data_IF_702845285847
#
_entry.id   IF_702845285847
#
_cell.length_a   1.000
_cell.length_b   1.000
_cell.length_c   1.000
_cell.angle_alpha   90.00
_cell.angle_beta   90.00
_cell.angle_gamma   90.00
#
_symmetry.space_group_name_H-M   'P 1'
#
loop_
_entity.id
_entity.type
_entity.pdbx_description
1 polymer ?
#
# COMPACT_ATOMS: atom_id res chain seq x y z
N UNK A 1 22.37 -12.61 -11.20
CA UNK A 1 21.43 -13.12 -11.90
C UNK A 1 20.68 -11.96 -12.92
N UNK A 2 20.39 -12.87 -14.15
CA UNK A 2 19.49 -12.26 -14.89
C UNK A 2 18.31 -12.14 -15.43
N UNK A 3 17.70 -11.80 -15.69
CA UNK A 3 16.20 -11.48 -16.00
C UNK A 3 16.28 -10.86 -17.72
N UNK A 4 15.60 -12.35 -18.56
CA UNK A 4 15.05 -11.34 -19.76
C UNK A 4 13.37 -11.52 -19.63
N UNK A 5 13.02 -9.97 -20.36
CA UNK A 5 11.60 -10.02 -20.11
C UNK A 5 11.13 -9.32 -21.35
N UNK A 6 9.86 -10.25 -21.93
CA UNK A 6 9.34 -10.38 -23.49
C UNK A 6 7.86 -9.44 -23.27
N UNK A 7 7.66 -8.50 -23.56
CA UNK A 7 6.21 -7.87 -23.55
C UNK A 7 5.66 -7.87 -24.79
N UNK A 8 4.42 -8.01 -24.86
CA UNK A 8 3.64 -8.27 -26.00
C UNK A 8 3.00 -7.00 -26.67
N UNK A 9 3.20 -5.69 -25.94
CA UNK A 9 3.14 -4.25 -26.21
C UNK A 9 4.03 -3.94 -27.20
N UNK A 10 5.07 -4.45 -27.65
CA UNK A 10 6.27 -4.09 -28.31
C UNK A 10 5.89 -4.29 -29.50
N UNK A 11 4.85 -5.10 -29.70
CA UNK A 11 4.34 -5.88 -30.71
C UNK A 11 3.16 -4.84 -31.47
N UNK A 12 2.81 -4.12 -30.71
CA UNK A 12 1.78 -2.83 -30.90
C UNK A 12 0.12 -3.48 -31.56
N UNK A 13 0.35 -4.64 -30.55
CA UNK A 13 -0.82 -6.08 -31.05
C UNK A 13 -1.73 -5.83 -29.46
N UNK A 14 -1.89 -5.57 -29.00
CA UNK A 14 -3.46 -5.28 -27.76
C UNK A 14 -4.60 -5.67 -28.47
N UNK A 15 -4.91 -6.14 -29.31
CA UNK A 15 -6.39 -6.32 -30.35
C UNK A 15 -6.70 -7.71 -29.73
N UNK A 16 -5.63 -8.55 -28.61
CA UNK A 16 -6.82 -10.07 -28.24
C UNK A 16 -6.81 -9.56 -26.64
N UNK A 17 -7.04 -7.90 -26.38
CA UNK A 17 -7.45 -7.32 -25.11
C UNK A 17 -6.83 -8.23 -23.42
N UNK A 18 -5.50 -8.46 -24.56
CA UNK A 18 -4.19 -8.48 -22.99
C UNK A 18 -3.34 -8.48 -23.46
N UNK A 19 -2.37 -8.39 -22.23
CA UNK A 19 -1.01 -7.43 -22.31
C UNK A 19 0.05 -8.89 -21.52
N UNK A 20 0.65 -9.32 -22.12
CA UNK A 20 1.31 -10.65 -21.75
C UNK A 20 2.75 -10.05 -21.30
N UNK A 21 3.43 -10.37 -20.08
CA UNK A 21 4.94 -10.54 -19.84
C UNK A 21 5.33 -11.80 -19.54
N UNK A 22 6.45 -11.99 -20.48
CA UNK A 22 7.48 -13.22 -20.27
C UNK A 22 8.27 -13.19 -19.61
N UNK A 23 8.74 -13.91 -18.37
CA UNK A 23 10.18 -13.59 -17.36
C UNK A 23 10.63 -15.02 -17.52
N UNK A 24 12.01 -14.77 -17.79
CA UNK A 24 12.85 -15.97 -17.92
C UNK A 24 14.04 -15.56 -16.94
N UNK A 25 14.06 -15.96 -15.76
CA UNK A 25 15.59 -15.65 -15.05
C UNK A 25 16.80 -16.72 -15.69
N UNK A 26 17.75 -16.37 -15.79
CA UNK A 26 19.01 -16.90 -16.14
C UNK A 26 20.26 -16.74 -15.13
N UNK A 27 20.79 -17.66 -15.42
CA UNK A 27 22.38 -17.94 -14.50
C UNK A 27 22.98 -18.29 -15.05
N UNK A 28 23.79 -17.69 -15.76
CA UNK A 28 24.97 -18.15 -16.94
C UNK A 28 24.13 -18.08 -17.86
N UNK A 29 24.54 -19.63 -18.41
CA UNK A 29 23.78 -19.96 -19.84
C UNK A 29 22.86 -20.93 -19.37
N UNK A 30 22.19 -20.84 -18.16
CA UNK A 30 21.09 -22.00 -17.80
C UNK A 30 19.91 -20.98 -17.73
N UNK A 31 18.71 -21.57 -18.36
CA UNK A 31 17.50 -21.22 -18.32
C UNK A 31 16.44 -21.67 -17.13
N UNK A 32 16.14 -20.77 -16.47
CA UNK A 32 14.94 -21.30 -15.50
C UNK A 32 13.87 -21.26 -16.05
N UNK A 33 12.73 -21.21 -15.02
CA UNK A 33 11.43 -21.38 -15.62
C UNK A 33 10.59 -20.06 -16.63
N UNK A 34 10.46 -20.12 -17.38
CA UNK A 34 9.56 -18.64 -17.78
C UNK A 34 8.07 -18.91 -17.39
N UNK A 35 7.82 -17.83 -16.68
CA UNK A 35 6.56 -17.78 -16.26
C UNK A 35 5.86 -16.32 -17.02
N UNK A 36 4.51 -17.09 -17.51
CA UNK A 36 3.70 -16.13 -18.56
C UNK A 36 2.66 -15.10 -17.27
N UNK A 37 3.07 -13.95 -17.16
CA UNK A 37 1.93 -12.96 -16.26
C UNK A 37 1.02 -12.02 -17.15
N UNK A 38 -0.18 -11.88 -17.06
CA UNK A 38 -0.83 -10.95 -18.47
C UNK A 38 -1.86 -10.39 -17.41
N UNK A 39 -2.05 -9.48 -17.88
CA UNK A 39 -2.77 -8.06 -17.80
C UNK A 39 -4.00 -7.89 -19.00
N UNK A 40 -5.14 -8.25 -18.40
CA UNK A 40 -6.70 -7.96 -19.74
C UNK A 40 -6.84 -6.08 -19.53
N UNK A 41 -6.14 -5.95 -21.31
CA UNK A 41 -6.54 -4.46 -21.45
C UNK A 41 -7.57 -4.22 -22.36
N UNK A 42 -8.11 -2.87 -22.59
CA UNK A 42 -9.07 -2.49 -23.63
C UNK A 42 -8.21 -2.69 -24.72
N UNK A 43 -9.02 -2.77 -26.28
CA UNK A 43 -8.63 -3.16 -27.30
C UNK A 43 -7.43 -2.07 -28.23
N UNK A 44 -8.02 -0.94 -27.42
CA UNK A 44 -7.36 0.66 -27.96
C UNK A 44 -6.36 0.94 -26.30
N UNK A 45 -5.68 -0.30 -25.74
CA UNK A 45 -4.71 0.03 -24.83
C UNK A 45 -3.86 0.37 -25.18
N UNK A 46 -2.55 1.48 -24.93
CA UNK A 46 -1.43 1.58 -24.95
C UNK A 46 -0.76 2.04 -23.84
N UNK A 47 0.55 1.87 -23.98
CA UNK A 47 1.31 2.20 -22.80
C UNK A 47 3.15 2.24 -22.93
N UNK A 48 3.75 3.45 -22.49
CA UNK A 48 5.17 3.69 -22.63
C UNK A 48 5.94 2.90 -22.03
N UNK A 49 7.13 2.87 -23.01
CA UNK A 49 7.69 0.94 -22.61
C UNK A 49 8.25 1.79 -20.89
N UNK A 50 8.55 2.98 -20.80
CA UNK A 50 9.11 2.68 -19.22
C UNK A 50 8.17 2.13 -18.20
N UNK A 51 6.99 2.67 -18.76
CA UNK A 51 6.16 2.05 -17.75
C UNK A 51 5.56 0.94 -17.53
N UNK A 52 6.24 0.15 -19.07
CA UNK A 52 5.93 -1.20 -18.28
C UNK A 52 7.12 -1.82 -17.69
N UNK A 53 8.57 -1.09 -18.21
CA UNK A 53 10.38 -1.56 -17.83
C UNK A 53 9.65 -1.49 -15.73
N UNK A 54 9.11 -0.23 -15.09
CA UNK A 54 8.76 -0.03 -13.99
C UNK A 54 8.05 -1.03 -13.72
N UNK A 55 7.20 -1.46 -14.09
CA UNK A 55 5.81 -2.34 -13.29
C UNK A 55 6.87 -3.76 -13.39
N UNK A 56 7.37 -4.53 -14.24
CA UNK A 56 8.10 -5.43 -14.33
C UNK A 56 8.85 -5.68 -12.80
N UNK A 57 9.66 -4.49 -12.69
CA UNK A 57 10.55 -4.34 -11.77
C UNK A 57 10.20 -4.36 -10.15
N UNK A 58 8.36 -3.41 -10.88
CA UNK A 58 7.61 -3.71 -9.09
C UNK A 58 7.36 -5.21 -8.60
N UNK A 59 7.41 -5.79 -10.05
CA UNK A 59 6.87 -7.36 -9.74
C UNK A 59 8.00 -8.12 -8.93
N UNK A 60 9.03 -7.86 -9.48
CA UNK A 60 10.23 -8.51 -9.63
C UNK A 60 11.55 -8.45 -8.33
N UNK A 61 11.54 -6.83 -7.89
CA UNK A 61 12.09 -6.26 -6.87
C UNK A 61 13.42 -6.44 -7.48
N UNK A 62 14.26 -6.73 -6.25
CA UNK A 62 15.96 -6.70 -6.53
C UNK A 62 16.49 -8.08 -6.47
N UNK A 63 15.95 -9.06 -7.43
CA UNK A 63 16.44 -10.13 -7.16
C UNK A 63 17.61 -10.25 -8.33
N UNK A 64 17.44 -9.63 -9.41
CA UNK A 64 18.42 -9.82 -10.30
C UNK A 64 19.28 -8.27 -10.53
N UNK A 65 20.52 -8.82 -10.96
CA UNK A 65 21.12 -7.76 -11.14
C UNK A 65 21.50 -6.82 -12.54
N UNK A 66 20.95 -8.01 -13.58
CA UNK A 66 20.94 -7.61 -14.56
C UNK A 66 19.17 -7.96 -15.08
N UNK A 67 18.75 -6.87 -16.19
CA UNK A 67 17.46 -6.80 -16.93
C UNK A 67 17.50 -6.68 -18.03
N UNK A 68 17.10 -7.38 -19.05
CA UNK A 68 16.72 -6.98 -20.33
C UNK A 68 15.18 -7.22 -21.28
N UNK A 69 14.94 -5.94 -21.72
CA UNK A 69 13.61 -5.91 -22.21
C UNK A 69 13.53 -6.41 -23.73
N UNK A 70 12.79 -6.81 -24.71
CA UNK A 70 12.74 -7.10 -26.11
C UNK A 70 12.29 -5.65 -26.74
N UNK A 71 11.85 -4.03 -26.03
CA UNK A 71 11.66 -3.10 -26.18
C UNK A 71 12.68 -1.94 -25.36
N UNK A 72 13.32 -0.80 -25.97
CA UNK A 72 13.99 0.20 -25.61
C UNK A 72 12.97 0.93 -24.41
N UNK A 73 14.11 1.23 -23.41
CA UNK A 73 13.88 2.55 -22.32
C UNK A 73 14.31 3.41 -22.63
N UNK A 74 13.86 4.65 -21.97
CA UNK A 74 14.76 5.93 -21.75
C UNK A 74 16.03 5.76 -21.16
N UNK A 75 16.89 6.47 -21.04
CA UNK A 75 17.92 6.56 -20.11
C UNK A 75 17.27 7.17 -18.98
N UNK A 76 16.37 8.19 -18.86
CA UNK A 76 16.07 8.47 -16.93
C UNK A 76 15.40 7.09 -16.58
N UNK A 77 14.44 6.09 -17.55
CA UNK A 77 14.43 4.92 -16.77
C UNK A 77 15.30 4.15 -16.39
N UNK A 78 16.12 4.04 -17.28
CA UNK A 78 17.40 3.22 -17.24
C UNK A 78 18.43 3.67 -15.65
N UNK A 79 18.06 4.74 -15.65
CA UNK A 79 19.27 5.51 -14.19
C UNK A 79 18.67 5.03 -13.35
N UNK A 80 17.06 5.49 -13.32
CA UNK A 80 16.44 5.66 -12.09
C UNK A 80 16.65 4.01 -11.22
N UNK A 81 15.90 2.99 -11.99
CA UNK A 81 15.79 1.81 -11.92
C UNK A 81 16.82 0.84 -11.39
N UNK A 82 18.10 1.21 -12.19
CA UNK A 82 19.79 1.04 -12.03
C UNK A 82 19.75 1.31 -10.55
N UNK A 83 19.40 2.82 -10.30
CA UNK A 83 19.93 3.23 -8.89
C UNK A 83 19.19 2.67 -7.61
N UNK A 84 17.71 2.77 -7.72
CA UNK A 84 17.26 2.48 -6.91
C UNK A 84 17.36 0.58 -7.09
N UNK A 85 17.27 -0.50 -7.82
CA UNK A 85 16.91 -1.35 -7.35
C UNK A 85 18.52 -2.46 -7.70
N UNK A 86 19.59 -1.40 -7.42
CA UNK A 86 21.10 -2.00 -7.90
C UNK A 86 21.63 -2.64 -8.89
N UNK A 87 20.82 -2.22 -9.95
CA UNK A 87 21.25 -2.97 -11.08
C UNK A 87 22.78 -2.86 -11.44
N UNK A 88 23.06 -4.13 -12.46
CA UNK A 88 24.46 -3.76 -13.16
C UNK A 88 23.99 -3.24 -14.43
N UNK A 89 23.11 -3.76 -15.04
CA UNK A 89 22.87 -3.39 -16.23
C UNK A 89 20.82 -3.69 -16.89
N UNK A 90 20.71 -2.54 -17.46
CA UNK A 90 19.11 -2.75 -17.68
C UNK A 90 19.43 -1.92 -19.02
N UNK A 91 18.07 -2.87 -19.94
CA UNK A 91 18.00 -2.42 -21.41
C UNK A 91 17.28 -3.08 -22.03
N UNK A 92 17.45 -2.73 -23.55
CA UNK A 92 17.94 -2.16 -24.38
C UNK A 92 17.69 -0.78 -23.85
N UNK A 93 18.34 0.58 -24.35
CA UNK A 93 18.72 1.85 -23.98
C UNK A 93 18.35 2.65 -25.24
N UNK A 94 17.30 3.38 -25.20
CA UNK A 94 17.51 4.60 -26.46
C UNK A 94 17.24 5.45 -25.83
N UNK A 95 18.77 6.82 -26.18
CA UNK A 95 19.47 7.60 -25.45
C UNK A 95 18.13 8.57 -26.12
N UNK A 96 17.59 8.52 -27.34
CA UNK A 96 16.73 9.60 -28.45
C UNK A 96 15.13 9.41 -27.66
N UNK A 97 14.94 8.43 -26.74
CA UNK A 97 13.57 8.56 -26.30
C UNK A 97 13.20 8.65 -24.98
N UNK A 98 13.11 9.97 -25.41
CA UNK A 98 12.03 10.97 -24.43
C UNK A 98 11.82 10.05 -22.90
N UNK A 99 11.62 10.00 -21.96
CA UNK A 99 10.68 9.73 -21.07
C UNK A 99 9.49 10.39 -20.92
N UNK A 100 8.91 8.96 -20.37
CA UNK A 100 7.38 9.27 -20.10
C UNK A 100 6.94 10.18 -19.59
N UNK A 101 5.93 11.50 -19.61
CA UNK A 101 5.65 12.94 -19.20
C UNK A 101 4.39 12.20 -18.35
N UNK A 102 4.31 13.09 -17.00
CA UNK A 102 3.28 12.72 -16.27
C UNK A 102 1.63 13.16 -17.00
N UNK A 103 0.69 12.71 -16.68
CA UNK A 103 -0.58 12.56 -17.45
C UNK A 103 -1.29 14.15 -16.47
N UNK A 104 -2.71 14.21 -16.70
CA UNK A 104 -3.58 14.87 -15.61
C UNK A 104 -4.38 14.76 -14.64
N UNK A 105 -4.83 13.46 -14.39
CA UNK A 105 -5.22 12.94 -13.72
C UNK A 105 -4.49 12.19 -12.35
N UNK A 106 -4.76 12.02 -11.08
CA UNK A 106 -4.20 11.29 -10.23
C UNK A 106 -5.11 9.62 -9.91
N UNK A 107 -4.70 8.98 -9.71
CA UNK A 107 -5.09 7.49 -9.32
C UNK A 107 -5.34 7.28 -8.18
N UNK A 108 -6.33 6.70 -7.30
CA UNK A 108 -6.26 5.56 -6.67
C UNK A 108 -6.03 4.18 -6.74
N UNK A 109 -5.10 3.65 -6.11
CA UNK A 109 -5.05 2.07 -6.18
C UNK A 109 -6.33 1.33 -4.95
N UNK A 110 -7.03 1.04 -5.77
CA UNK A 110 -8.71 0.69 -5.04
C UNK A 110 -8.55 -0.63 -5.02
N UNK A 111 -8.19 -0.98 -4.07
CA UNK A 111 -8.16 -3.10 -3.62
C UNK A 111 -10.07 -3.17 -2.89
N UNK A 112 -10.53 -2.57 -2.71
CA UNK A 112 -11.91 -2.77 -1.78
C UNK A 112 -12.02 -2.70 -0.30
N UNK A 113 -10.76 -2.96 0.17
CA UNK A 113 -10.58 -3.45 1.57
C UNK A 113 -10.35 -1.97 2.51
N UNK A 114 -10.64 -2.07 3.69
CA UNK A 114 -11.10 -1.14 4.79
C UNK A 114 -10.51 0.32 4.92
N UNK A 115 -9.03 0.30 4.86
CA UNK A 115 -8.09 1.34 4.19
C UNK A 115 -8.16 1.54 2.68
N UNK A 116 -8.62 1.23 1.95
CA UNK A 116 -8.57 1.82 0.34
C UNK A 116 -9.80 2.44 0.31
N UNK A 117 -10.98 1.76 1.02
CA UNK A 117 -12.65 2.33 1.12
C UNK A 117 -12.38 3.98 1.84
N UNK A 118 -11.69 3.69 3.55
CA UNK A 118 -11.31 4.82 3.97
C UNK A 118 -10.75 5.91 2.99
N UNK A 119 -10.09 5.73 2.47
CA UNK A 119 -8.86 6.49 1.67
C UNK A 119 -10.40 7.38 0.21
N UNK A 120 -10.60 6.00 -0.32
CA UNK A 120 -11.78 6.72 -1.57
C UNK A 120 -13.06 7.79 -0.86
N UNK A 121 -13.40 6.87 0.58
CA UNK A 121 -14.35 7.88 1.00
C UNK A 121 -13.74 9.48 1.79
N UNK A 122 -12.28 9.69 2.04
CA UNK A 122 -11.77 10.32 2.27
C UNK A 122 -11.80 11.34 1.14
N UNK A 123 -10.79 10.91 -0.19
CA UNK A 123 -10.59 11.72 -1.26
C UNK A 123 -12.13 12.21 -2.03
N UNK A 124 -13.51 11.23 -2.28
CA UNK A 124 -14.70 11.72 -3.30
C UNK A 124 -15.58 12.38 -1.88
N UNK A 125 -15.77 11.28 -0.77
CA UNK A 125 -17.28 11.77 -0.49
C UNK A 125 -17.03 13.35 0.56
N UNK A 126 -15.75 13.89 1.68
CA UNK A 126 -15.49 14.48 2.30
C UNK A 126 -14.57 15.42 1.56
N UNK A 127 -13.63 15.59 0.92
CA UNK A 127 -13.21 16.72 -0.25
C UNK A 127 -13.03 16.63 -1.59
N UNK A 128 -14.23 15.90 -1.53
CA UNK A 128 -14.39 16.33 -3.01
C UNK A 128 -13.85 16.13 -4.30
N UNK A 129 -12.50 15.52 -4.87
CA UNK A 129 -11.27 15.52 -5.42
C UNK A 129 -11.93 14.69 -6.68
N UNK A 130 -11.35 14.99 -7.49
CA UNK A 130 -11.80 14.25 -8.65
C UNK A 130 -10.29 13.32 -9.24
N UNK A 131 -10.57 11.87 -8.92
CA UNK A 131 -9.58 11.11 -9.58
C UNK A 131 -9.99 9.82 -10.15
N UNK A 132 -9.45 8.85 -10.76
CA UNK A 132 -9.28 7.66 -11.20
C UNK A 132 -9.30 6.32 -10.29
N UNK A 133 -10.52 5.54 -10.40
CA UNK A 133 -10.14 4.83 -9.68
C UNK A 133 -10.04 3.49 -10.09
N UNK A 134 -8.23 3.09 -10.21
CA UNK A 134 -7.70 1.76 -10.25
C UNK A 134 -7.69 0.30 -9.72
N UNK A 135 -8.65 -0.94 -10.47
CA UNK A 135 -8.89 -1.78 -9.45
C UNK A 135 -7.90 -2.99 -10.04
N UNK A 136 -7.26 -3.75 -9.70
CA UNK A 136 -7.03 -5.23 -10.21
C UNK A 136 -7.46 -6.23 -9.08
N UNK A 137 -7.96 -6.89 -10.09
CA UNK A 137 -8.80 -8.25 -10.23
C UNK A 137 -7.80 -9.81 -10.10
N UNK A 138 -7.73 -10.49 -9.13
CA UNK A 138 -6.40 -11.30 -9.43
C UNK A 138 -7.60 -12.88 -9.21
N UNK A 139 -7.48 -13.59 -11.02
CA UNK A 139 -7.78 -14.97 -10.98
C UNK A 139 -7.79 -15.72 -9.95
N UNK A 140 -9.11 -16.33 -9.72
CA UNK A 140 -9.27 -17.42 -8.82
C UNK A 140 -9.18 -17.20 -7.24
N UNK A 141 -9.41 -15.77 -6.83
CA UNK A 141 -9.84 -14.54 -5.66
C UNK A 141 -10.94 -14.01 -6.12
N UNK A 142 -11.85 -14.43 -5.32
CA UNK A 142 -13.01 -13.52 -5.33
C UNK A 142 -13.08 -13.28 -4.13
N UNK A 143 -11.78 -12.50 -3.24
CA UNK A 143 -11.58 -11.79 -2.08
C UNK A 143 -12.10 -10.77 -2.09
N UNK A 144 -11.49 -10.04 -3.19
CA UNK A 144 -11.17 -8.63 -3.08
C UNK A 144 -12.61 -8.15 -3.71
N UNK A 145 -13.76 -8.82 -4.15
CA UNK A 145 -14.85 -8.45 -5.32
C UNK A 145 -15.90 -7.50 -4.06
N UNK A 146 -16.16 -8.37 -3.11
CA UNK A 146 -17.55 -7.38 -2.94
C UNK A 146 -16.83 -6.27 -2.06
N UNK A 147 -15.67 -5.84 -1.79
CA UNK A 147 -15.31 -4.63 -1.28
C UNK A 147 -15.37 -3.40 -2.61
N UNK A 148 -15.18 -3.98 -3.46
CA UNK A 148 -15.19 -2.38 -4.64
C UNK A 148 -16.15 -2.96 -5.76
N UNK A 149 -17.10 -4.08 -5.53
CA UNK A 149 -18.18 -3.95 -6.78
C UNK A 149 -19.57 -3.04 -6.36
N UNK A 150 -19.32 -1.99 -5.69
CA UNK A 150 -20.79 -0.79 -5.26
C UNK A 150 -19.77 0.88 -5.77
N UNK A 151 -18.39 0.16 -6.18
CA UNK A 151 -17.94 1.81 -6.53
C UNK A 151 -17.66 1.71 -8.26
N UNK A 152 -18.01 2.60 -8.99
CA UNK A 152 -17.32 3.07 -10.03
C UNK A 152 -16.04 2.95 -10.10
N UNK A 153 -15.43 2.96 -10.68
CA UNK A 153 -14.07 2.32 -11.46
C UNK A 153 -14.06 2.48 -13.13
N UNK A 154 -12.90 3.56 -13.14
CA UNK A 154 -12.20 3.62 -14.37
C UNK A 154 -11.68 2.01 -14.90
N UNK A 155 -10.82 1.61 -14.22
CA UNK A 155 -10.35 0.35 -14.51
C UNK A 155 -10.56 -0.50 -13.62
N UNK A 156 -10.90 -2.23 -14.36
CA UNK A 156 -10.60 -2.72 -13.17
C UNK A 156 -9.56 -4.17 -14.15
N UNK A 157 -8.84 -4.24 -13.74
CA UNK A 157 -7.90 -4.76 -14.73
C UNK A 157 -8.00 -6.42 -14.04
N UNK A 158 -7.89 -7.57 -15.19
CA UNK A 158 -7.84 -8.56 -14.31
C UNK A 158 -6.52 -9.37 -14.60
N UNK A 159 -5.67 -10.07 -13.80
CA UNK A 159 -4.15 -10.85 -13.79
C UNK A 159 -4.31 -12.17 -13.37
N UNK A 160 -3.28 -13.11 -13.29
CA UNK A 160 -2.69 -14.09 -12.74
C UNK A 160 -1.62 -13.91 -11.89
N UNK A 161 -1.18 -12.72 -11.60
CA UNK A 161 0.29 -12.20 -10.22
C UNK A 161 0.21 -12.86 -9.07
N UNK A 162 -0.72 -13.25 -8.32
CA UNK A 162 -0.97 -14.14 -7.15
C UNK A 162 -1.04 -15.33 -7.50
N UNK A 163 -0.94 -15.88 -8.16
CA UNK A 163 -1.37 -17.17 -8.59
C UNK A 163 0.05 -18.02 -9.28
N UNK A 164 0.80 -16.89 -9.49
CA UNK A 164 2.38 -16.97 -9.58
C UNK A 164 3.14 -16.36 -8.74
N UNK A 165 2.07 -15.82 -7.73
CA UNK A 165 3.64 -15.58 -6.04
C UNK A 165 4.18 -14.31 -6.91
N UNK A 166 4.04 -13.54 -7.87
CA UNK A 166 4.28 -12.14 -7.80
C UNK A 166 4.15 -11.00 -7.08
N UNK A 167 3.35 -10.97 -6.42
CA UNK A 167 2.60 -10.70 -4.60
C UNK A 167 3.22 -10.30 -3.60
N UNK A 168 4.37 -11.32 -4.03
CA UNK A 168 5.29 -11.78 -2.87
C UNK A 168 6.55 -10.71 -2.47
N UNK A 169 6.84 -10.13 -3.31
CA UNK A 169 7.97 -9.23 -3.52
C UNK A 169 7.38 -7.38 -4.28
N UNK A 170 8.00 -6.66 -3.62
CA UNK A 170 8.38 -5.38 -4.01
C UNK A 170 7.17 -4.54 -4.07
N UNK A 171 6.81 -3.99 -5.21
CA UNK A 171 5.71 -2.78 -5.19
C UNK A 171 4.25 -3.20 -5.93
N UNK A 172 3.85 -4.61 -5.97
CA UNK A 172 3.35 -5.14 -7.30
C UNK A 172 2.30 -4.69 -7.22
N UNK A 173 1.47 -4.19 -6.49
CA UNK A 173 -0.13 -3.68 -6.39
C UNK A 173 0.24 -1.87 -7.24
N UNK A 174 1.74 -1.25 -7.77
CA UNK A 174 2.03 -0.46 -8.71
C UNK A 174 1.73 -0.94 -9.88
N UNK A 175 2.05 -2.28 -9.93
CA UNK A 175 2.30 -2.61 -11.33
C UNK A 175 1.10 -1.81 -12.79
N UNK A 176 -0.42 -2.18 -12.13
CA UNK A 176 -1.42 -1.69 -12.95
C UNK A 176 -1.38 -0.60 -13.01
N UNK A 177 -1.44 -0.06 -11.96
CA UNK A 177 -1.52 1.31 -12.66
C UNK A 177 -0.20 2.32 -13.04
N UNK A 178 0.60 1.33 -13.26
CA UNK A 178 1.80 2.24 -14.33
C UNK A 178 1.51 1.94 -15.69
N UNK A 179 1.13 0.39 -15.92
CA UNK A 179 0.39 -0.01 -17.51
C UNK A 179 -0.21 0.92 -17.75
N UNK A 180 -1.41 1.28 -17.00
CA UNK A 180 -2.79 2.18 -17.28
C UNK A 180 -2.42 3.37 -17.20
N UNK A 181 -0.99 4.21 -16.89
CA UNK A 181 -1.00 5.99 -16.77
C UNK A 181 -0.84 6.16 -17.97
N UNK A 182 -0.73 5.63 -18.87
CA UNK A 182 -0.91 6.58 -20.43
C UNK A 182 -2.40 6.48 -21.01
N UNK A 183 -2.93 5.39 -20.61
CA UNK A 183 -4.52 5.06 -21.24
C UNK A 183 -5.19 6.02 -20.33
N UNK A 184 -4.88 6.31 -19.15
CA UNK A 184 -5.81 6.93 -18.09
C UNK A 184 -5.17 8.38 -17.88
N UNK A 185 -4.43 9.00 -18.68
CA UNK A 185 -3.29 10.38 -18.71
C UNK A 185 -3.55 10.40 -17.13
N UNK A 186 -2.63 10.07 -16.38
CA UNK A 186 -2.24 9.50 -15.34
C UNK A 186 -0.92 10.67 -14.88
N UNK A 187 -0.52 11.34 -14.04
CA UNK A 187 0.63 12.24 -13.37
C UNK A 187 0.66 11.83 -12.02
N UNK A 188 -0.31 10.82 -11.50
CA UNK A 188 0.26 10.33 -9.66
C UNK A 188 -0.72 9.11 -9.54
N UNK A 189 -0.37 8.28 -8.70
CA UNK A 189 -0.76 7.26 -7.80
C UNK A 189 -0.83 7.64 -6.35
N UNK A 190 -2.21 7.42 -5.87
CA UNK A 190 -2.13 7.20 -4.24
C UNK A 190 -2.68 5.85 -3.97
N UNK A 191 -2.39 5.64 -2.47
CA UNK A 191 -2.72 4.54 -2.44
C UNK A 191 -3.29 4.76 -0.80
N UNK A 192 -3.51 3.69 0.39
CA UNK A 192 -3.77 3.37 1.73
C UNK A 192 -2.93 3.26 2.03
N UNK A 193 -1.84 3.53 1.85
CA UNK A 193 -0.10 3.39 2.45
C UNK A 193 -0.29 4.56 3.88
N UNK A 194 -0.42 3.74 4.92
CA UNK A 194 -0.40 4.65 6.02
C UNK A 194 0.39 4.70 6.71
N UNK A 195 1.19 5.50 7.91
CA UNK A 195 2.32 6.01 8.25
C UNK A 195 3.50 4.54 9.04
N UNK A 196 2.77 3.55 9.40
CA UNK A 196 2.85 2.27 9.25
C UNK A 196 3.13 1.15 9.02
N UNK A 197 2.92 1.32 7.54
CA UNK A 197 2.73 0.56 6.14
C UNK A 197 4.26 -0.88 6.23
N UNK A 198 5.31 0.30 6.19
CA UNK A 198 6.93 -0.63 6.43
C UNK A 198 6.81 -1.10 8.49
N UNK A 199 7.22 -2.02 8.52
CA UNK A 199 7.43 -2.12 10.08
C UNK A 199 8.49 -1.40 10.73
N UNK A 200 9.27 -0.73 9.88
CA UNK A 200 10.23 0.37 10.20
C UNK A 200 10.10 1.82 9.61
N UNK A 201 9.05 2.60 9.10
CA UNK A 201 8.71 3.91 8.50
C UNK A 201 8.48 4.26 9.34
N UNK A 202 8.17 4.35 10.78
CA UNK A 202 8.19 5.50 11.75
C UNK A 202 9.13 6.07 12.07
N UNK A 203 9.55 7.04 11.77
CA UNK A 203 10.64 7.99 12.29
C UNK A 203 10.65 8.92 12.77
N UNK A 204 11.42 9.59 13.55
CA UNK A 204 10.63 10.90 14.32
C UNK A 204 10.13 12.15 13.30
N UNK A 205 10.84 12.25 12.47
CA UNK A 205 10.96 13.31 11.04
C UNK A 205 10.97 14.81 11.96
N UNK A 206 11.66 14.89 13.21
CA UNK A 206 11.65 15.74 13.86
C UNK A 206 13.00 16.45 13.30
N UNK A 207 13.35 17.98 13.18
CA UNK A 207 14.42 18.65 12.00
C UNK A 207 14.16 18.26 11.11
N UNK A 208 12.87 17.77 10.60
CA UNK A 208 12.84 18.14 8.51
C UNK A 208 13.41 17.55 7.85
N UNK A 209 13.60 15.91 8.63
CA UNK A 209 14.49 15.22 7.74
C UNK A 209 13.00 14.49 6.63
N UNK A 210 13.38 13.79 5.62
CA UNK A 210 13.08 13.44 4.59
C UNK A 210 12.68 12.18 4.97
N UNK A 211 11.24 11.67 5.09
CA UNK A 211 10.85 10.37 5.41
C UNK A 211 11.59 9.34 4.49
N UNK A 212 12.12 8.26 5.10
CA UNK A 212 12.83 6.84 4.38
C UNK A 212 12.07 6.28 3.27
N UNK A 213 10.60 6.00 3.49
CA UNK A 213 9.97 5.80 2.43
C UNK A 213 9.52 6.33 1.33
N UNK A 214 10.13 8.12 1.48
CA UNK A 214 10.08 8.67 -0.32
C UNK A 214 11.08 8.01 -1.23
N UNK A 215 12.41 7.50 -0.58
CA UNK A 215 12.98 6.01 -1.56
C UNK A 215 12.56 5.35 -2.40
N UNK A 216 11.29 4.69 -1.88
CA UNK A 216 10.19 3.86 -2.31
C UNK A 216 9.73 4.39 -4.23
N UNK A 217 9.50 5.89 -4.27
CA UNK A 217 9.12 6.34 -5.38
C UNK A 217 9.37 6.21 -6.19
N UNK A 218 11.05 6.42 -6.87
CA UNK A 218 11.73 5.86 -7.54
C UNK A 218 11.15 4.78 -8.53
N UNK A 219 10.93 3.77 -7.79
CA UNK A 219 10.19 2.71 -8.88
C UNK A 219 8.93 3.36 -10.10
N UNK A 220 8.00 4.06 -9.11
CA UNK A 220 7.12 4.64 -9.81
C UNK A 220 7.50 5.75 -10.71
N UNK A 221 8.74 6.76 -10.04
CA UNK A 221 9.28 7.63 -10.92
C UNK A 221 9.59 7.33 -12.37
N UNK A 222 10.53 6.11 -11.96
CA UNK A 222 11.17 5.87 -13.42
C UNK A 222 10.11 5.27 -14.61
N UNK A 223 9.04 4.91 -14.30
CA UNK A 223 7.73 4.90 -14.57
C UNK A 223 6.77 6.33 -15.23
N UNK A 224 7.30 7.22 -14.97
CA UNK A 224 6.84 8.78 -15.40
C UNK A 224 5.87 9.12 -14.17
N UNK A 225 5.39 8.31 -13.32
CA UNK A 225 4.52 8.62 -12.21
C UNK A 225 4.90 8.65 -10.89
N UNK A 226 3.85 9.52 -9.83
CA UNK A 226 4.65 10.59 -8.64
C UNK A 226 4.01 9.29 -8.04
N UNK A 227 4.16 9.13 -7.13
CA UNK A 227 3.59 8.30 -5.89
C UNK A 227 3.10 10.11 -4.66
N UNK A 228 1.81 9.68 -4.41
CA UNK A 228 1.14 10.76 -3.97
C UNK A 228 0.66 9.85 -2.76
N UNK A 229 1.35 10.75 -1.48
CA UNK A 229 0.82 10.10 -0.51
C UNK A 229 0.30 10.37 1.19
N UNK A 230 -1.29 10.77 0.82
CA UNK A 230 -2.72 11.51 0.80
C UNK A 230 -2.51 10.90 2.54
N UNK A 231 -2.48 9.19 2.23
CA UNK A 231 -3.09 8.12 3.55
C UNK A 231 -2.04 7.94 4.76
N UNK A 232 -0.21 8.91 4.47
CA UNK A 232 0.64 8.85 5.30
C UNK A 232 0.75 9.29 6.46
N UNK A 233 -0.05 10.37 6.40
CA UNK A 233 -0.15 11.28 7.73
C UNK A 233 -1.11 10.53 8.80
N UNK A 234 -1.98 9.47 8.38
CA UNK A 234 -2.60 8.59 9.22
C UNK A 234 -1.75 7.38 9.81
N UNK A 235 -2.24 6.69 11.08
CA UNK A 235 -2.17 5.23 11.02
C UNK A 235 -3.28 4.59 10.49
N UNK A 236 -3.27 3.04 10.29
CA UNK A 236 -4.26 2.51 9.97
C UNK A 236 -5.86 2.56 10.74
N UNK A 237 -5.39 2.80 12.05
CA UNK A 237 -6.48 3.44 12.98
C UNK A 237 -7.42 4.13 12.57
N UNK A 238 -6.74 5.64 12.42
CA UNK A 238 -7.25 6.62 11.55
C UNK A 238 -8.02 6.50 10.98
N UNK A 239 -7.49 5.42 9.36
CA UNK A 239 -8.41 5.58 8.66
C UNK A 239 -9.54 4.47 8.72
N UNK A 240 -9.82 3.61 9.56
CA UNK A 240 -10.62 2.90 10.62
C UNK A 240 -12.15 3.93 11.14
N UNK A 241 -11.03 4.74 12.07
CA UNK A 241 -11.88 5.66 12.67
C UNK A 241 -12.81 6.47 11.32
N UNK A 242 -11.85 7.12 10.77
CA UNK A 242 -12.94 8.16 9.19
C UNK A 242 -13.29 7.17 8.44
N UNK A 243 -13.86 5.83 8.47
CA UNK A 243 -14.74 4.86 7.61
C UNK A 243 -15.87 4.93 8.73
N UNK A 244 -15.70 4.62 9.90
CA UNK A 244 -16.57 4.62 10.60
C UNK A 244 -17.49 5.47 10.74
N UNK A 245 -16.54 6.79 11.02
CA UNK A 245 -17.41 7.76 11.19
C UNK A 245 -18.29 8.73 10.27
N UNK A 246 -18.04 8.47 8.62
CA UNK A 246 -18.13 9.28 7.29
C UNK A 246 -19.42 8.22 6.99
N UNK A 247 -18.80 6.74 6.34
CA UNK A 247 -19.63 5.71 6.11
C UNK A 247 -19.68 4.16 6.47
N UNK A 248 -20.20 4.40 7.71
CA UNK A 248 -20.50 3.43 8.63
C UNK A 248 -20.92 2.08 7.65
N UNK A 249 -21.72 1.99 6.42
CA UNK A 249 -22.63 1.22 5.84
C UNK A 249 -21.93 0.34 5.25
N UNK A 250 -20.33 0.98 4.62
CA UNK A 250 -19.13 0.78 3.44
C UNK A 250 -18.38 -0.30 4.36
N UNK A 251 -18.57 -0.75 5.63
CA UNK A 251 -17.68 -1.37 6.30
C UNK A 251 -17.93 -3.26 6.33
N UNK A 252 -19.20 -3.54 6.15
CA UNK A 252 -19.03 -5.23 5.87
C UNK A 252 -19.00 -5.26 4.55
N UNK A 253 -18.87 -4.92 3.81
CA UNK A 253 -18.11 -5.04 2.32
C UNK A 253 -16.63 -4.96 2.30
N UNK A 254 -15.72 -3.83 3.06
CA UNK A 254 -14.72 -3.66 2.96
C UNK A 254 -14.29 -4.57 3.72
N UNK A 255 -14.49 -5.18 4.87
CA UNK A 255 -13.84 -6.47 5.63
C UNK A 255 -13.99 -7.50 4.91
N UNK A 256 -15.53 -7.97 4.12
CA UNK A 256 -15.12 -8.98 3.31
C UNK A 256 -13.65 -8.79 2.37
N UNK A 257 -13.70 -7.82 1.72
CA UNK A 257 -12.71 -7.44 1.07
C UNK A 257 -10.86 -7.55 1.70
N UNK A 258 -10.81 -7.59 2.50
CA UNK A 258 -9.69 -7.13 3.67
C UNK A 258 -9.07 -8.85 3.58
N UNK A 259 -9.78 -9.49 4.42
CA UNK A 259 -9.33 -10.85 4.58
C UNK A 259 -10.51 -11.67 4.97
N UNK A 260 -10.21 -13.07 4.94
CA UNK A 260 -11.39 -14.33 5.34
C UNK A 260 -11.36 -14.29 7.11
N UNK A 261 -12.86 -14.20 6.88
CA UNK A 261 -13.13 -14.29 8.42
C UNK A 261 -12.42 -15.36 9.49
N UNK A 262 -11.90 -14.79 10.70
CA UNK A 262 -10.90 -15.64 11.61
C UNK A 262 -9.42 -15.13 11.18
N UNK A 263 -9.17 -14.60 9.70
CA UNK A 263 -8.19 -14.08 10.16
C UNK A 263 -7.30 -12.92 10.95
N UNK A 264 -6.39 -12.73 11.15
CA UNK A 264 -5.85 -11.85 12.41
C UNK A 264 -6.21 -10.84 11.44
N UNK A 265 -5.71 -10.41 10.12
CA UNK A 265 -5.78 -8.76 9.81
C UNK A 265 -7.32 -8.27 9.85
N UNK A 266 -8.29 -9.52 9.76
CA UNK A 266 -9.71 -9.20 9.74
C UNK A 266 -10.56 -8.62 11.13
N UNK A 267 -9.83 -9.73 11.89
CA UNK A 267 -10.50 -9.74 13.50
C UNK A 267 -9.86 -8.11 14.11
N UNK A 268 -8.79 -7.74 13.60
CA UNK A 268 -8.33 -6.51 14.47
C UNK A 268 -8.56 -5.38 13.78
N UNK A 269 -9.28 -5.53 12.40
CA UNK A 269 -10.22 -4.47 11.95
C UNK A 269 -11.58 -4.16 12.12
N UNK A 270 -12.32 -5.35 12.33
CA UNK A 270 -13.53 -5.50 13.33
C UNK A 270 -13.63 -4.49 14.18
N UNK A 271 -12.52 -5.09 15.48
CA UNK A 271 -12.56 -5.01 16.81
C UNK A 271 -12.35 -3.78 16.81
N UNK A 272 -11.34 -3.19 16.02
CA UNK A 272 -11.29 -1.64 15.81
C UNK A 272 -12.47 -0.90 15.44
N UNK A 273 -13.18 -1.39 14.33
CA UNK A 273 -14.66 -0.43 13.80
C UNK A 273 -15.76 -0.60 14.79
N UNK A 274 -15.68 -1.87 15.65
CA UNK A 274 -16.40 -1.84 16.99
C UNK A 274 -16.19 -1.08 18.04
N UNK A 275 -14.92 -0.89 18.31
CA UNK A 275 -14.55 0.29 19.35
C UNK A 275 -14.64 1.69 18.88
N UNK A 276 -15.04 2.11 17.85
CA UNK A 276 -14.88 3.48 17.04
C UNK A 276 -16.70 3.57 17.24
N UNK A 277 -17.19 2.72 16.65
CA UNK A 277 -18.74 2.55 16.94
C UNK A 277 -19.31 3.32 18.63
N UNK A 278 -18.36 2.41 19.02
CA UNK A 278 -18.60 2.86 20.55
C UNK A 278 -18.39 4.17 21.24
N UNK A 279 -16.67 4.44 20.50
CA UNK A 279 -16.62 6.43 20.94
C UNK A 279 -17.32 7.31 20.14
N UNK A 280 -18.12 6.64 19.19
CA UNK A 280 -19.25 7.72 18.56
C UNK A 280 -20.19 7.64 18.65
N UNK A 281 -20.42 6.97 20.09
CA UNK A 281 -22.05 7.07 20.47
C UNK A 281 -23.07 6.54 19.67
N UNK A 282 -22.49 5.58 18.00
CA UNK A 282 -23.28 4.71 17.38
C UNK A 282 -23.60 3.43 17.47
N UNK A 283 -24.78 2.90 17.90
CA UNK A 283 -24.44 1.30 17.89
C UNK A 283 -24.48 0.47 16.23
N UNK A 284 -22.95 -0.01 16.98
CA UNK A 284 -22.25 -1.30 16.40
C UNK A 284 -23.49 -2.01 15.68
N UNK A 285 -23.48 -2.23 14.95
CA UNK A 285 -24.05 -3.50 13.48
C UNK A 285 -24.07 -4.94 14.42
N UNK A 286 -25.29 -5.73 14.32
CA UNK A 286 -24.76 -6.64 14.67
C UNK A 286 -24.17 -8.00 14.62
N UNK A 287 -23.42 -7.86 13.45
CA UNK A 287 -22.54 -8.72 12.48
C UNK A 287 -21.04 -8.27 13.51
N UNK A 288 -20.68 -7.07 14.05
CA UNK A 288 -19.47 -6.82 14.66
C UNK A 288 -19.88 -7.49 15.56
N UNK A 289 -20.83 -7.61 16.88
CA UNK A 289 -20.85 -7.82 18.21
C UNK A 289 -20.01 -8.92 18.25
N UNK A 290 -20.36 -10.05 17.94
CA UNK A 290 -19.21 -11.35 17.55
C UNK A 290 -18.08 -11.35 16.32
N UNK A 291 -16.98 -10.91 16.74
CA UNK A 291 -16.19 -10.77 15.50
C UNK A 291 -15.77 -12.13 16.00
N UNK A 292 -15.28 -13.11 14.63
CA UNK A 292 -14.17 -14.74 14.76
C UNK A 292 -12.76 -13.83 15.07
N UNK A 293 -12.34 -14.76 16.32
CA UNK A 293 -11.09 -14.17 15.96
C UNK A 293 -10.03 -15.42 15.43
N UNK A 294 -8.95 -15.50 15.28
CA UNK A 294 -8.17 -16.49 14.84
C UNK A 294 -7.95 -17.60 15.79
N UNK A 295 -8.19 -18.64 15.07
CA UNK A 295 -7.12 -19.76 16.00
C UNK A 295 -5.88 -19.43 17.11
N UNK A 296 -5.94 -19.82 18.23
CA UNK A 296 -4.50 -19.93 18.95
C UNK A 296 -3.63 -19.91 18.08
N UNK A 297 -2.50 -19.33 17.63
CA UNK A 297 -1.01 -19.42 16.74
C UNK A 297 -1.54 -19.37 15.37
N UNK A 298 -2.57 -19.17 14.80
CA UNK A 298 -2.87 -19.18 13.38
C UNK A 298 -2.40 -17.97 12.86
N UNK A 299 -1.27 -17.47 12.68
CA UNK A 299 -0.51 -16.42 12.22
C UNK A 299 0.91 -17.04 11.24
N UNK A 300 1.32 -16.51 10.25
CA UNK A 300 2.26 -16.67 9.67
C UNK A 300 3.42 -15.97 10.60
N UNK A 301 4.34 -16.42 11.35
CA UNK A 301 5.24 -15.72 11.91
C UNK A 301 6.65 -14.92 11.56
N UNK A 302 5.74 -14.05 10.18
CA UNK A 302 6.46 -12.87 9.38
C UNK A 302 6.89 -12.10 10.07
N UNK A 303 6.99 -11.25 11.07
CA UNK A 303 7.40 -10.44 11.47
C UNK A 303 8.05 -10.72 13.28
N UNK A 304 9.51 -10.57 13.44
CA UNK A 304 10.32 -10.55 14.42
C UNK A 304 9.80 -10.26 15.68
N UNK A 305 9.34 -8.96 15.79
CA UNK A 305 8.69 -8.21 17.02
C UNK A 305 6.85 -7.81 17.04
N UNK A 306 7.14 -7.19 18.75
CA UNK A 306 5.60 -6.47 18.75
C UNK A 306 5.00 -5.66 17.38
N UNK A 307 4.16 -5.80 17.37
CA UNK A 307 3.20 -4.64 15.91
C UNK A 307 2.27 -3.36 16.93
N UNK A 308 2.50 -2.22 16.19
CA UNK A 308 1.77 -0.89 16.44
C UNK A 308 0.34 -1.66 16.89
N UNK A 309 -0.40 -2.14 15.48
CA UNK A 309 -2.10 -2.94 16.19
C UNK A 309 -2.12 -3.57 17.38
N UNK A 310 -0.50 -4.03 18.02
CA UNK A 310 -1.25 -5.04 18.93
C UNK A 310 -1.36 -4.15 20.64
N UNK A 311 -0.29 -3.09 20.10
CA UNK A 311 -0.37 -2.26 21.31
C UNK A 311 -1.44 -1.27 21.37
N UNK A 312 -2.67 -0.83 20.28
CA UNK A 312 -3.50 -0.11 20.35
C UNK A 312 -4.42 -1.56 20.82
N UNK A 313 -4.87 -2.61 20.45
CA UNK A 313 -5.24 -3.25 20.88
C UNK A 313 -5.71 -3.95 22.54
N UNK A 314 -4.25 -3.93 23.26
CA UNK A 314 -3.77 -4.00 24.63
C UNK A 314 -4.47 -2.79 25.24
N UNK A 315 -4.23 -1.46 24.64
CA UNK A 315 -4.68 -0.39 25.64
C UNK A 315 -6.41 -0.29 25.11
N UNK A 316 -7.28 -1.37 24.36
CA UNK A 316 -8.36 -0.90 24.29
C UNK A 316 -9.30 -2.36 24.92
N UNK A 317 -8.87 -3.46 24.62
CA UNK A 317 -9.18 -5.01 25.19
C UNK A 317 -8.36 -5.51 26.05
N UNK A 318 -7.28 -5.03 26.72
CA UNK A 318 -6.43 -5.59 27.45
C UNK A 318 -5.16 -6.47 26.85
N UNK A 319 -4.04 -6.23 27.77
CA UNK A 319 -2.90 -7.23 27.17
C UNK A 319 -3.43 -8.40 27.40
N UNK A 320 -3.89 -9.23 28.36
CA UNK A 320 -4.79 -10.28 27.80
C UNK A 320 -5.24 -11.40 26.50
N UNK A 321 -6.14 -10.43 26.30
CA UNK A 321 -7.11 -9.96 24.87
C UNK A 321 -6.01 -10.28 23.76
N UNK A 322 -5.35 -9.22 23.89
CA UNK A 322 -4.74 -9.41 22.43
C UNK A 322 -3.64 -10.26 22.66
N UNK A 323 -2.99 -10.70 23.62
CA UNK A 323 -1.93 -12.01 23.59
C UNK A 323 -2.54 -13.37 22.72
N UNK A 324 -3.94 -13.12 22.47
CA UNK A 324 -5.04 -14.58 21.92
C UNK A 324 -4.27 -14.53 20.56
N UNK A 325 -4.01 -12.90 20.14
CA UNK A 325 -3.93 -13.02 18.28
C UNK A 325 -2.42 -12.92 18.19
N UNK A 326 -1.52 -12.21 19.05
CA UNK A 326 0.01 -12.38 19.43
C UNK A 326 0.53 -12.62 20.47
N UNK A 327 0.70 -13.93 20.46
CA UNK A 327 1.28 -14.47 22.27
C UNK A 327 2.43 -13.39 22.48
N UNK A 328 3.38 -13.25 21.98
CA UNK A 328 4.30 -12.06 22.12
C UNK A 328 4.31 -10.81 23.22
N UNK A 329 2.78 -10.29 22.88
CA UNK A 329 2.20 -9.28 23.88
C UNK A 329 2.23 -9.61 25.20
N UNK A 330 2.21 -11.21 25.70
CA UNK A 330 2.47 -11.21 26.83
C UNK A 330 4.22 -11.50 27.47
N UNK A 331 4.78 -11.62 26.74
CA UNK A 331 6.20 -11.05 26.92
C UNK A 331 7.10 -9.78 27.28
N UNK A 332 6.09 -9.35 27.01
CA UNK A 332 6.10 -7.31 26.76
C UNK A 332 5.67 -6.99 28.18
N UNK A 333 6.15 -6.23 29.03
CA UNK A 333 5.94 -5.34 29.75
C UNK A 333 5.17 -4.11 29.24
N UNK A 334 4.21 -4.03 29.32
CA UNK A 334 3.41 -3.14 28.75
C UNK A 334 2.49 -1.95 29.61
N UNK A 335 3.02 -1.72 31.08
CA UNK A 335 2.75 -0.99 32.06
C UNK A 335 3.01 0.66 31.42
N UNK A 336 4.11 0.55 30.97
CA UNK A 336 4.46 2.21 30.20
C UNK A 336 2.74 2.50 29.31
N UNK A 337 1.96 1.49 29.19
CA UNK A 337 0.85 2.06 28.55
C UNK A 337 -0.46 2.69 29.22
N UNK A 338 -0.52 2.14 30.73
CA UNK A 338 -1.59 2.71 31.26
C UNK A 338 -1.79 3.77 31.57
N UNK A 339 -0.80 4.77 31.55
CA UNK A 339 -1.02 6.32 31.46
C UNK A 339 -0.96 6.94 30.13
N UNK A 340 -0.76 6.02 28.97
CA UNK A 340 -0.87 6.64 27.59
C UNK A 340 -2.28 7.39 27.32
N UNK A 341 -2.84 8.20 26.60
CA UNK A 341 -4.26 8.31 25.96
C UNK A 341 -4.20 7.81 24.31
N UNK A 342 -3.15 7.43 24.18
CA UNK A 342 -3.53 6.66 22.39
C UNK A 342 -4.00 7.42 21.45
N UNK A 343 -4.16 8.72 21.76
CA UNK A 343 -4.79 9.48 20.71
C UNK A 343 -4.01 9.49 19.42
N UNK A 344 -3.17 9.51 19.10
CA UNK A 344 -2.05 9.37 18.53
C UNK A 344 -2.61 8.18 16.69
N UNK A 345 -2.88 7.40 17.69
CA UNK A 345 -3.81 6.18 16.17
C UNK A 345 -4.85 6.36 15.76
N UNK A 346 -5.43 7.83 15.88
CA UNK A 346 -6.71 8.44 15.62
C UNK A 346 -6.51 9.32 14.96
N UNK A 347 -5.11 10.30 15.05
CA UNK A 347 -5.09 11.50 14.79
C UNK A 347 -3.89 11.45 13.42
N UNK A 348 -4.02 12.83 12.88
CA UNK A 348 -2.75 12.48 12.01
C UNK A 348 -1.42 13.46 12.30
N UNK A 349 -0.51 12.82 12.00
CA UNK A 349 0.75 13.38 11.78
C UNK A 349 1.26 14.81 11.12
N UNK A 350 1.14 15.87 12.10
CA UNK A 350 1.26 16.88 11.22
C UNK A 350 2.85 17.15 10.33
N UNK A 351 3.90 16.56 10.84
CA UNK A 351 5.05 15.79 9.86
C UNK A 351 4.98 15.84 8.29
N UNK A 352 3.98 14.86 8.42
CA UNK A 352 3.75 14.45 6.95
C UNK A 352 2.51 15.09 6.08
N UNK A 353 1.44 16.53 5.96
CA UNK A 353 0.68 16.52 6.05
C UNK A 353 1.00 17.50 4.65
N UNK A 354 2.79 17.69 4.38
CA UNK A 354 3.16 18.49 3.63
C UNK A 354 3.46 17.60 2.60
N UNK A 355 3.24 16.64 2.19
CA UNK A 355 3.35 14.97 1.56
C UNK A 355 2.31 15.69 1.06
N UNK A 356 0.74 15.76 1.05
CA UNK A 356 -0.45 16.22 -0.09
C UNK A 356 -0.04 17.04 -0.67
N UNK A 357 -0.89 16.68 -2.02
CA UNK A 357 -0.39 18.01 -2.98
C UNK A 357 -1.17 19.27 -2.81
N UNK A 358 -0.08 20.31 -2.45
CA UNK A 358 -0.51 21.45 -2.10
C UNK A 358 -2.31 22.08 -2.71
N UNK A 359 -2.98 21.82 -3.75
CA UNK A 359 -3.84 22.30 -4.46
C UNK A 359 -4.95 21.16 -3.81
N UNK A 360 -4.55 20.18 -3.37
CA UNK A 360 -5.94 19.43 -2.45
C UNK A 360 -5.82 19.76 -0.86
N UNK A 361 -4.34 20.35 -0.35
CA UNK A 361 -4.13 19.83 1.16
C UNK A 361 -5.55 20.34 1.87
N UNK A 362 -5.93 21.51 1.84
CA UNK A 362 -6.83 21.93 2.51
C UNK A 362 -8.52 21.27 2.61
N UNK A 363 -8.79 20.95 1.35
CA UNK A 363 -9.69 20.18 1.27
C UNK A 363 -9.84 18.80 2.44
N UNK A 364 -8.34 17.96 1.56
CA UNK A 364 -7.91 17.02 2.50
C UNK A 364 -8.20 17.21 4.31
N UNK A 365 -7.36 18.18 4.61
CA UNK A 365 -7.38 18.42 6.09
C UNK A 365 -8.97 18.78 6.12
N UNK A 366 -9.85 19.56 5.72
CA UNK A 366 -11.05 19.68 6.55
C UNK A 366 -11.85 18.48 6.19
N UNK A 367 -11.66 17.34 5.19
CA UNK A 367 -12.01 16.19 5.36
C UNK A 367 -11.92 15.60 6.81
N UNK A 368 -10.45 15.19 7.15
CA UNK A 368 -10.51 14.52 8.24
C UNK A 368 -10.77 15.42 9.41
N UNK A 369 -10.75 16.62 9.63
CA UNK A 369 -11.39 17.56 10.71
C UNK A 369 -13.19 17.20 10.81
N UNK A 370 -13.74 16.95 9.67
CA UNK A 370 -14.94 16.75 9.51
C UNK A 370 -15.24 14.85 10.35
N UNK A 371 -14.41 14.33 9.99
CA UNK A 371 -14.53 13.23 10.69
C UNK A 371 -13.90 13.04 12.05
N UNK A 372 -13.45 13.87 12.82
CA UNK A 372 -13.34 14.13 14.29
C UNK A 372 -11.94 13.55 14.13
N UNK A 373 -10.60 13.75 13.28
CA UNK A 373 -9.58 13.37 12.83
C UNK A 373 -8.97 14.72 13.58
N UNK A 374 -7.91 14.58 14.46
CA UNK A 374 -7.15 16.08 14.38
C UNK A 374 -5.87 15.85 14.32
N UNK A 375 -5.16 16.99 14.13
CA UNK A 375 -3.58 17.08 14.61
C UNK A 375 -3.20 16.57 15.63
N UNK A 376 -1.99 15.91 15.20
CA UNK A 376 -1.20 15.74 16.92
C UNK A 376 -0.93 16.60 17.41
N UNK A 377 -1.04 16.92 18.90
CA UNK A 377 -0.35 17.88 19.77
C UNK A 377 1.35 16.94 20.46
N UNK A 378 1.98 17.83 21.34
CA UNK A 378 3.04 17.33 22.24
C UNK A 378 2.76 15.84 22.73
N UNK A 379 1.90 15.44 23.51
CA UNK A 379 1.53 14.64 23.79
C UNK A 379 1.72 13.42 22.90
N UNK A 380 0.66 13.70 21.79
CA UNK A 380 0.68 12.33 20.83
C UNK A 380 2.25 12.24 20.35
N UNK A 381 3.22 13.49 19.97
CA UNK A 381 4.57 13.08 19.99
C UNK A 381 5.34 12.07 21.38
N UNK A 382 5.19 12.87 21.96
CA UNK A 382 5.85 12.01 23.32
C UNK A 382 5.28 10.51 23.33
N UNK A 383 4.05 10.08 23.62
CA UNK A 383 3.28 9.02 23.35
C UNK A 383 4.14 8.21 22.31
N UNK A 384 4.07 8.40 20.96
CA UNK A 384 4.46 7.83 19.75
C UNK A 384 5.95 7.48 19.98
N UNK A 385 6.69 8.67 20.37
CA UNK A 385 7.75 7.41 20.87
C UNK A 385 7.99 6.67 22.29
N UNK A 386 7.91 7.05 22.57
CA UNK A 386 7.31 5.79 23.73
C UNK A 386 7.04 4.70 23.50
N UNK A 387 5.83 4.37 22.59
CA UNK A 387 5.40 3.12 21.76
C UNK A 387 7.00 3.02 20.78
N UNK A 388 7.19 3.68 20.23
CA UNK A 388 7.99 3.34 18.72
C UNK A 388 9.65 2.48 19.85
N UNK A 389 10.02 3.25 21.00
CA UNK A 389 11.47 3.00 22.03
C UNK A 389 11.04 1.39 22.52
N UNK A 390 9.42 1.17 22.83
CA UNK A 390 8.92 -0.59 23.34
C UNK A 390 8.99 -1.05 22.37
N UNK A 391 9.09 -0.82 21.07
CA UNK A 391 8.91 -1.48 20.06
C UNK A 391 10.56 -1.66 19.47
N UNK A 392 11.17 -1.14 18.99
CA UNK A 392 12.93 -1.08 19.53
C UNK A 392 13.40 -2.07 20.32
N UNK A 393 12.91 -2.18 22.03
CA UNK A 393 13.47 -2.96 22.50
C UNK A 393 13.08 -4.46 22.58
N UNK A 394 11.91 -4.49 21.99
CA UNK A 394 11.55 -6.21 21.37
C UNK A 394 12.35 -6.72 20.18
N UNK A 395 13.46 -5.89 19.85
CA UNK A 395 14.16 -6.38 18.78
C UNK A 395 14.03 -5.89 17.18
N UNK A 396 12.68 -5.48 16.97
CA UNK A 396 12.33 -4.39 15.77
C UNK A 396 13.91 -3.16 16.06
N UNK A 397 14.41 -3.22 15.08
CA UNK A 397 15.40 -2.25 14.70
C UNK A 397 14.65 -0.83 13.97
N UNK A 398 15.30 0.51 14.31
CA UNK A 398 14.81 1.34 13.64
C UNK A 398 15.21 1.08 12.06
N UNK A 399 14.68 1.79 11.00
CA UNK A 399 14.96 1.67 9.47
C UNK A 399 16.55 1.68 9.33
N UNK A 400 16.82 2.31 9.93
CA UNK A 400 18.33 3.79 9.98
C UNK A 400 19.59 2.55 10.00
N UNK A 401 19.53 1.01 10.59
CA UNK A 401 20.66 0.08 10.46
C UNK A 401 20.41 -0.94 9.38
N UNK A 402 19.35 -0.76 8.30
CA UNK A 402 19.13 -1.94 7.28
C UNK A 402 19.97 -1.08 6.31
N UNK A 403 20.78 -1.66 5.34
CA UNK A 403 21.14 -1.47 3.90
C UNK A 403 20.38 -1.52 3.45
N UNK A 404 19.69 -0.44 2.66
CA UNK A 404 18.57 -0.38 1.47
C UNK A 404 18.76 -2.02 0.46
N UNK A 405 17.83 -2.49 0.64
CA UNK A 405 17.42 -3.97 0.06
C UNK A 405 15.95 -3.92 -0.17
#
# INVERSE_FOLDING_TARGET
>A
MRLDCVSSHAAGNAAGGMLRLHLTPRQGERFGRTDEIWFRVPADFHTHNDSVAAAVLTLVGPRFSEVRFNFAISSYCAETLTRYYGLTTIGPVDAGMEPRRPGRHLALNFSGGVDSTALWVWLHDLAGLAFKVVTTHYTGSKLDEPGYRAYQRDITCETNLRKLHYDRAGRFHAAVPLLFADYLDLWGLTSAHCYEHYPYSMERLAGGAAPHFLVHDQALLAGGLAEVHIARCLLEFGLNRLLVAAAPQRIAAALDASDFPGSRKRAVKSLASRAYFAQLGQEAPAWLQSVPLPEPGSGRRTSTGLHFRMLWLAKHYGAAFAAQLDPRVAEVDLRCLDDMRFDFYERYNTNLIHLMPAPYRNALLAGLHTAGILPYDEVDFEELETVLTLIESQGNPRVVDHPML
#
